data_IF_307164929198
#
_entry.id   IF_307164929198
#
_cell.length_a   1.000
_cell.length_b   1.000
_cell.length_c   1.000
_cell.angle_alpha   90.00
_cell.angle_beta   90.00
_cell.angle_gamma   90.00
#
_symmetry.space_group_name_H-M   'P 1'
#
loop_
_entity.id
_entity.type
_entity.pdbx_description
1 polymer ?
#
# COMPACT_ATOMS: atom_id res chain seq x y z
N UNK A 1 44.75 -45.83 45.82
CA UNK A 1 44.84 -44.12 45.69
C UNK A 1 44.16 -43.92 44.24
N UNK A 2 43.05 -43.62 44.43
CA UNK A 2 42.10 -43.04 43.08
C UNK A 2 41.46 -41.63 43.08
N UNK A 3 42.25 -40.79 42.29
CA UNK A 3 41.80 -39.44 41.71
C UNK A 3 40.09 -39.23 41.40
N UNK A 4 39.58 -39.00 41.85
CA UNK A 4 37.75 -38.19 41.77
C UNK A 4 38.05 -37.29 40.69
N UNK A 5 37.72 -37.43 39.65
CA UNK A 5 37.51 -36.21 38.74
C UNK A 5 36.15 -35.51 39.49
N UNK A 6 36.49 -34.27 39.62
CA UNK A 6 35.04 -34.00 40.11
C UNK A 6 34.73 -33.26 38.30
N UNK A 7 33.62 -33.13 37.73
CA UNK A 7 32.87 -32.90 36.76
C UNK A 7 32.82 -31.15 36.59
N UNK A 8 32.84 -30.25 36.19
CA UNK A 8 32.39 -29.21 36.23
C UNK A 8 31.29 -28.86 35.86
N UNK A 9 30.06 -29.08 36.65
CA UNK A 9 28.77 -28.70 36.35
C UNK A 9 28.74 -27.18 36.10
N UNK A 10 29.46 -26.84 35.48
CA UNK A 10 29.30 -25.17 35.18
C UNK A 10 28.17 -25.04 33.80
N UNK A 11 27.09 -25.54 34.30
CA UNK A 11 26.52 -24.90 33.29
C UNK A 11 25.51 -23.43 33.01
N UNK A 12 26.35 -22.84 32.21
CA UNK A 12 26.35 -21.40 31.69
C UNK A 12 24.59 -21.24 31.43
N UNK A 13 23.73 -20.98 31.82
CA UNK A 13 22.61 -20.73 31.58
C UNK A 13 22.86 -19.26 31.21
N UNK A 14 22.89 -19.33 29.70
CA UNK A 14 22.72 -18.15 28.59
C UNK A 14 21.36 -17.49 29.02
N UNK A 15 21.77 -16.44 30.49
CA UNK A 15 20.48 -15.36 30.51
C UNK A 15 20.35 -14.69 29.89
N UNK A 16 19.35 -15.23 28.55
CA UNK A 16 18.68 -14.45 27.67
C UNK A 16 17.62 -13.94 28.95
N UNK A 17 18.26 -12.24 29.52
CA UNK A 17 17.68 -11.63 30.58
C UNK A 17 16.12 -11.14 29.88
N UNK A 18 15.83 -10.05 30.96
CA UNK A 18 14.72 -9.04 30.93
C UNK A 18 14.62 -8.10 29.44
N UNK A 19 15.68 -8.60 28.51
CA UNK A 19 15.55 -7.87 27.46
C UNK A 19 14.67 -8.50 26.06
N UNK A 20 15.00 -10.02 26.02
CA UNK A 20 14.19 -10.78 25.36
C UNK A 20 12.53 -10.60 25.08
N UNK A 21 12.16 -10.72 26.27
CA UNK A 21 10.37 -10.68 26.77
C UNK A 21 9.98 -9.22 26.23
N UNK A 22 11.02 -8.06 26.66
CA UNK A 22 10.03 -6.67 25.94
C UNK A 22 10.66 -6.50 24.60
N UNK A 23 11.22 -7.35 23.85
CA UNK A 23 11.51 -7.63 22.62
C UNK A 23 10.90 -8.08 22.19
N UNK A 24 10.49 -9.54 22.45
CA UNK A 24 9.35 -9.97 21.81
C UNK A 24 7.66 -9.61 22.08
N UNK A 25 7.96 -8.89 23.47
CA UNK A 25 6.43 -7.90 23.57
C UNK A 25 6.31 -6.94 22.18
N UNK A 26 7.32 -6.57 22.05
CA UNK A 26 7.29 -5.11 21.20
C UNK A 26 7.43 -5.64 19.63
N UNK A 27 7.67 -6.69 19.37
CA UNK A 27 7.40 -7.40 17.89
C UNK A 27 5.57 -8.20 18.09
N UNK A 28 5.21 -8.22 18.66
CA UNK A 28 3.96 -8.85 19.31
C UNK A 28 3.37 -7.96 18.70
N UNK A 29 3.06 -6.62 19.54
CA UNK A 29 2.31 -5.46 19.30
C UNK A 29 2.54 -4.69 18.07
N UNK A 30 3.89 -4.53 17.28
CA UNK A 30 4.01 -4.05 15.99
C UNK A 30 3.16 -5.33 14.70
N UNK A 31 3.26 -6.53 15.20
CA UNK A 31 2.34 -7.77 14.37
C UNK A 31 0.97 -7.60 14.11
N UNK A 32 0.58 -7.45 15.66
CA UNK A 32 -0.82 -7.06 16.15
C UNK A 32 -1.20 -5.63 15.29
N UNK A 33 -0.68 -5.05 15.39
CA UNK A 33 -0.95 -3.04 14.46
C UNK A 33 -0.89 -3.37 13.26
N UNK A 34 -0.05 -4.19 12.88
CA UNK A 34 -0.09 -4.49 11.18
C UNK A 34 -1.16 -5.62 10.63
N UNK A 35 -1.29 -6.29 11.36
CA UNK A 35 -2.62 -7.15 10.73
C UNK A 35 -4.08 -6.38 10.98
N UNK A 36 -3.88 -5.67 12.27
CA UNK A 36 -4.90 -4.80 12.11
C UNK A 36 -5.28 -3.29 11.42
N UNK A 37 -4.34 -2.88 10.54
CA UNK A 37 -3.77 -1.74 9.72
C UNK A 37 -4.21 -2.54 8.25
N UNK A 38 -3.75 -3.76 8.25
CA UNK A 38 -4.42 -4.55 6.91
C UNK A 38 -5.63 -5.29 6.40
N UNK A 39 -5.88 -5.41 7.83
CA UNK A 39 -7.81 -6.67 8.15
C UNK A 39 -8.60 -5.79 7.35
N UNK A 40 -9.09 -5.06 6.66
CA UNK A 40 -9.76 -4.53 5.71
C UNK A 40 -10.93 -3.80 6.80
N UNK A 41 -11.05 -3.35 7.54
CA UNK A 41 -11.81 -3.53 8.88
C UNK A 41 -12.50 -1.58 8.74
N UNK A 42 -13.43 -1.14 9.00
CA UNK A 42 -13.42 0.55 9.30
C UNK A 42 -12.88 0.76 9.94
N UNK A 43 -11.99 2.21 8.93
CA UNK A 43 -11.31 2.69 9.34
C UNK A 43 -11.44 3.72 10.88
N UNK A 44 -12.87 3.80 11.41
CA UNK A 44 -12.89 4.07 12.71
C UNK A 44 -12.39 2.85 13.98
N UNK A 45 -12.56 1.92 13.64
CA UNK A 45 -12.11 0.76 14.30
C UNK A 45 -10.69 0.29 14.57
N UNK A 46 -10.08 0.64 13.38
CA UNK A 46 -8.24 0.40 12.93
C UNK A 46 -7.60 1.53 13.76
N UNK A 47 -8.18 2.80 13.39
CA UNK A 47 -7.02 3.76 14.20
C UNK A 47 -6.87 3.93 15.75
N UNK A 48 -7.82 4.03 16.24
CA UNK A 48 -7.65 3.72 17.98
C UNK A 48 -7.27 2.33 18.37
N UNK A 49 -7.22 1.14 17.38
CA UNK A 49 -6.47 -0.21 18.32
C UNK A 49 -5.20 0.16 17.71
N UNK A 50 -4.83 0.72 16.20
CA UNK A 50 -3.30 0.07 16.03
C UNK A 50 -2.27 1.10 16.72
N UNK A 51 -3.15 2.77 16.20
CA UNK A 51 -2.01 4.06 16.55
C UNK A 51 -1.58 4.03 17.94
N UNK A 52 -2.14 3.60 18.92
CA UNK A 52 -1.36 3.45 20.20
C UNK A 52 -0.18 2.69 20.39
N UNK A 53 -0.32 1.61 19.66
CA UNK A 53 0.98 0.42 19.92
C UNK A 53 1.92 0.35 18.86
N UNK A 54 1.78 1.45 17.74
CA UNK A 54 2.82 2.07 16.73
C UNK A 54 3.27 3.04 17.59
N UNK A 55 3.05 4.12 18.08
CA UNK A 55 3.37 5.01 18.56
C UNK A 55 4.18 4.58 19.65
N UNK A 56 3.99 4.04 21.07
CA UNK A 56 4.19 3.55 22.10
C UNK A 56 5.36 2.48 21.57
N UNK A 57 5.78 1.45 20.47
CA UNK A 57 6.61 1.00 20.38
C UNK A 57 7.91 1.94 19.95
N UNK A 58 7.34 2.74 19.31
CA UNK A 58 8.58 3.90 18.34
C UNK A 58 9.00 4.80 19.36
N UNK A 59 8.34 5.04 20.38
CA UNK A 59 8.03 6.00 21.19
C UNK A 59 9.44 5.38 22.16
N UNK A 60 8.91 3.92 22.97
CA UNK A 60 9.68 3.36 23.53
C UNK A 60 11.41 3.31 23.11
N UNK A 61 11.46 2.78 21.94
CA UNK A 61 12.70 2.43 20.93
C UNK A 61 13.78 3.67 20.90
N UNK A 62 13.43 4.88 20.60
CA UNK A 62 14.06 6.37 20.21
C UNK A 62 14.12 6.74 21.68
N UNK A 63 12.96 6.81 22.46
CA UNK A 63 13.54 6.74 23.85
C UNK A 63 14.73 5.98 24.65
N UNK A 64 15.02 4.34 24.32
CA UNK A 64 15.82 4.19 24.55
C UNK A 64 17.11 4.46 23.88
N UNK A 65 16.78 4.97 22.44
CA UNK A 65 18.13 5.23 21.77
C UNK A 65 18.73 6.37 22.12
N UNK A 66 17.82 7.11 22.31
CA UNK A 66 18.47 8.90 22.67
C UNK A 66 18.51 8.77 24.01
N UNK A 67 18.46 8.37 25.10
CA UNK A 67 18.25 8.93 26.56
C UNK A 67 18.61 7.10 27.23
N UNK A 68 19.40 6.41 26.31
CA UNK A 68 19.55 5.32 27.19
C UNK A 68 19.25 4.60 28.11
N UNK A 69 19.62 3.10 28.13
CA UNK A 69 18.70 2.20 29.28
C UNK A 69 18.22 2.83 30.45
N UNK A 70 17.28 2.02 31.10
CA UNK A 70 17.41 2.60 32.25
C UNK A 70 18.22 1.78 33.47
N UNK A 71 18.97 2.33 33.69
CA UNK A 71 20.12 1.74 34.57
C UNK A 71 19.42 1.81 36.31
N UNK A 72 18.62 0.16 36.64
CA UNK A 72 18.39 0.35 37.69
C UNK A 72 18.82 1.17 38.94
N UNK A 73 18.77 1.99 40.09
CA UNK A 73 19.75 2.65 40.84
C UNK A 73 20.70 1.28 41.18
N UNK A 74 21.77 1.05 41.67
CA UNK A 74 22.15 -0.22 42.13
C UNK A 74 21.90 0.32 43.59
N UNK A 75 21.36 -0.63 44.69
CA UNK A 75 21.38 -0.44 45.78
C UNK A 75 22.07 -0.24 47.00
N UNK A 76 23.60 -0.33 46.37
CA UNK A 76 24.80 -0.12 47.33
C UNK A 76 25.81 0.55 46.91
N UNK A 77 25.69 1.83 46.06
CA UNK A 77 26.30 2.68 45.84
C UNK A 77 26.07 4.03 46.85
N UNK A 78 26.85 4.28 47.80
CA UNK A 78 27.07 5.11 48.82
C UNK A 78 26.05 6.52 48.14
N UNK A 79 25.98 7.26 49.71
CA UNK A 79 25.15 8.62 49.74
C UNK A 79 25.66 10.01 49.05
N UNK A 80 26.72 9.60 48.12
CA UNK A 80 27.68 11.00 48.15
C UNK A 80 27.18 11.45 46.53
N UNK A 81 27.06 10.16 45.48
CA UNK A 81 26.87 10.71 44.49
C UNK A 81 25.75 11.79 44.12
N UNK A 82 26.05 12.76 43.30
CA UNK A 82 24.59 13.42 43.18
C UNK A 82 24.02 12.70 42.57
N UNK A 83 22.45 13.12 42.67
CA UNK A 83 21.25 12.24 42.11
C UNK A 83 21.73 12.45 40.72
N UNK A 84 22.48 11.28 39.83
CA UNK A 84 21.83 11.05 38.48
C UNK A 84 20.82 11.53 37.95
N UNK A 85 20.85 13.10 37.39
CA UNK A 85 19.13 13.17 37.16
C UNK A 85 18.60 12.20 36.58
N UNK A 86 17.68 11.92 37.98
CA UNK A 86 16.70 10.53 37.50
C UNK A 86 15.38 11.00 36.99
N UNK A 87 15.55 10.66 35.55
CA UNK A 87 14.95 11.63 34.31
C UNK A 87 13.41 11.11 35.53
N UNK A 88 13.00 11.87 35.52
CA UNK A 88 11.12 12.42 35.93
C UNK A 88 10.53 11.29 35.03
N UNK A 89 9.98 10.29 35.42
CA UNK A 89 9.38 9.25 35.21
C UNK A 89 8.39 9.69 34.22
N UNK A 90 7.40 10.74 34.47
CA UNK A 90 6.77 11.62 33.99
C UNK A 90 7.10 12.23 32.80
N UNK A 91 8.24 12.61 32.73
CA UNK A 91 9.14 13.45 31.52
C UNK A 91 9.47 12.44 30.60
N UNK A 92 9.87 11.48 30.89
CA UNK A 92 10.42 10.42 30.11
C UNK A 92 9.11 9.65 29.47
N UNK A 93 7.95 9.66 30.38
CA UNK A 93 6.27 8.88 29.39
C UNK A 93 5.72 9.63 28.58
N UNK A 94 6.29 11.28 28.80
CA UNK A 94 5.98 12.38 27.69
C UNK A 94 6.91 12.64 26.46
N UNK A 95 8.04 12.12 27.08
CA UNK A 95 9.29 12.11 25.73
C UNK A 95 9.23 10.99 25.06
N UNK A 96 8.36 9.90 25.67
CA UNK A 96 8.35 8.65 24.67
C UNK A 96 6.89 8.85 24.20
N UNK A 97 5.73 9.62 24.24
CA UNK A 97 4.91 9.77 23.41
C UNK A 97 5.52 10.83 22.52
N UNK A 98 5.83 12.07 22.77
CA UNK A 98 6.41 13.10 21.57
C UNK A 98 7.61 12.27 20.59
N UNK A 99 8.56 11.12 20.99
CA UNK A 99 9.26 10.86 20.07
C UNK A 99 8.17 9.89 19.08
N UNK A 100 7.85 8.75 19.91
CA UNK A 100 6.17 8.46 19.05
C UNK A 100 6.16 8.90 17.98
N UNK A 101 5.39 9.72 18.40
CA UNK A 101 4.75 10.66 17.51
C UNK A 101 5.58 11.31 16.20
N UNK A 102 6.64 11.88 16.69
CA UNK A 102 7.79 12.55 15.40
C UNK A 102 8.41 11.49 14.79
N UNK A 103 8.40 10.22 15.00
CA UNK A 103 9.11 8.95 14.49
C UNK A 103 8.07 8.45 13.36
N UNK A 104 7.01 9.07 13.32
CA UNK A 104 5.82 8.83 12.80
C UNK A 104 6.36 9.41 10.90
N UNK A 105 6.62 11.19 11.15
CA UNK A 105 6.99 11.63 10.11
C UNK A 105 8.27 10.94 9.04
N UNK A 106 9.54 10.58 9.39
CA UNK A 106 10.38 10.35 8.70
C UNK A 106 9.71 9.42 7.75
N UNK A 107 8.78 8.34 7.71
CA UNK A 107 8.90 7.23 6.82
C UNK A 107 7.45 7.98 5.98
N UNK A 108 7.14 8.86 6.05
CA UNK A 108 6.04 9.87 5.03
C UNK A 108 6.90 10.13 4.17
N UNK A 109 7.65 11.55 5.04
CA UNK A 109 8.84 12.37 4.05
C UNK A 109 9.55 11.13 3.10
N UNK A 110 10.19 9.82 3.50
CA UNK A 110 10.78 9.25 2.70
C UNK A 110 10.08 8.73 1.94
N UNK A 111 8.72 8.89 1.42
CA UNK A 111 8.02 7.74 0.34
C UNK A 111 7.64 9.31 -0.16
N UNK A 112 7.50 10.56 0.21
CA UNK A 112 7.40 11.46 -1.07
C UNK A 112 8.69 11.46 -1.41
N UNK A 113 10.27 11.60 -0.69
CA UNK A 113 11.17 12.03 -1.87
C UNK A 113 11.62 10.62 -2.87
N UNK A 114 11.10 9.53 -2.39
CA UNK A 114 11.40 8.03 -3.52
C UNK A 114 10.02 8.12 -4.37
N UNK A 115 9.23 9.48 -4.51
CA UNK A 115 8.07 8.83 -5.80
C UNK A 115 7.03 8.08 -5.98
N UNK A 116 7.18 7.22 -4.38
CA UNK A 116 6.09 6.06 -3.63
C UNK A 116 4.73 7.01 -3.28
N UNK A 117 3.53 6.11 -4.19
CA UNK A 117 2.29 7.14 -4.03
C UNK A 117 1.97 6.94 -2.67
N UNK A 118 1.20 7.97 -1.86
CA UNK A 118 1.38 8.11 -0.78
C UNK A 118 -0.37 7.58 -0.78
N UNK A 119 -0.35 6.17 -0.11
CA UNK A 119 -1.64 5.68 0.32
C UNK A 119 -2.02 5.23 1.64
N UNK A 120 -2.89 5.02 2.18
CA UNK A 120 -3.24 4.49 2.96
C UNK A 120 -1.89 3.24 3.43
N UNK A 121 -2.10 2.25 2.48
CA UNK A 121 -1.61 1.02 2.39
C UNK A 121 0.25 1.63 2.45
N UNK A 122 0.33 2.25 1.83
CA UNK A 122 1.90 2.33 1.81
C UNK A 122 2.35 3.12 3.29
N UNK A 123 1.78 4.34 3.65
CA UNK A 123 1.81 4.85 4.72
C UNK A 123 1.89 3.54 5.94
N UNK A 124 0.76 2.89 5.95
CA UNK A 124 0.97 1.46 7.33
C UNK A 124 2.22 0.72 6.55
N UNK A 125 2.30 0.33 5.74
CA UNK A 125 4.32 -0.07 5.80
C UNK A 125 4.88 0.37 6.26
N UNK A 126 5.10 1.77 5.43
CA UNK A 126 6.54 2.26 5.81
C UNK A 126 6.69 2.32 7.19
N UNK A 127 5.89 2.67 8.04
CA UNK A 127 5.46 2.80 9.96
C UNK A 127 5.80 1.73 10.48
N UNK A 128 5.08 0.63 10.13
CA UNK A 128 5.76 -0.63 10.51
C UNK A 128 7.22 -1.04 10.12
N UNK A 129 7.80 -0.83 9.08
CA UNK A 129 9.18 -1.13 8.79
C UNK A 129 10.35 -0.25 9.62
N UNK A 130 9.64 1.05 9.67
CA UNK A 130 10.39 1.95 10.19
C UNK A 130 10.16 1.36 11.90
N UNK A 131 9.53 1.42 12.27
CA UNK A 131 9.16 1.04 14.26
C UNK A 131 9.84 -0.39 13.95
N UNK A 132 9.46 -1.36 13.14
CA UNK A 132 10.60 -2.30 13.02
C UNK A 132 12.34 -2.19 13.17
N UNK A 133 12.57 -1.47 12.36
CA UNK A 133 14.10 -1.20 12.34
C UNK A 133 14.54 -0.51 13.77
N UNK A 134 13.89 0.25 14.60
CA UNK A 134 13.73 1.58 15.69
C UNK A 134 13.79 -0.09 16.52
N UNK A 135 12.85 -0.79 17.00
CA UNK A 135 13.13 -2.00 17.45
C UNK A 135 14.41 -2.32 17.79
N UNK A 136 14.96 -3.09 16.61
CA UNK A 136 15.99 -3.85 16.41
C UNK A 136 17.03 -3.18 17.25
N UNK A 137 17.42 -1.48 16.36
CA UNK A 137 18.30 -0.77 16.74
C UNK A 137 18.52 -0.79 18.34
N UNK A 138 16.99 -0.52 18.95
CA UNK A 138 17.16 -0.39 20.39
C UNK A 138 17.64 -1.23 20.75
N UNK A 139 17.42 -2.65 21.02
CA UNK A 139 17.55 -3.91 21.40
C UNK A 139 19.03 -4.16 21.04
N UNK A 140 19.31 -4.01 20.23
CA UNK A 140 20.82 -3.92 19.92
C UNK A 140 21.71 -3.11 20.32
N UNK A 141 21.10 -2.03 21.15
CA UNK A 141 21.82 -0.68 22.15
C UNK A 141 21.88 -1.47 23.67
N UNK A 142 20.95 -2.14 24.06
CA UNK A 142 20.53 -2.40 25.02
C UNK A 142 21.37 -3.59 25.05
N UNK A 143 21.63 -4.48 24.59
CA UNK A 143 22.23 -5.54 24.11
C UNK A 143 23.89 -5.39 24.23
N UNK A 144 24.26 -4.30 23.94
CA UNK A 144 26.00 -3.62 23.82
C UNK A 144 26.00 -3.02 25.15
N UNK A 145 25.15 -2.04 26.07
CA UNK A 145 25.16 -1.98 26.59
C UNK A 145 25.70 -2.77 28.31
N UNK A 146 25.42 -3.98 27.68
CA UNK A 146 25.18 -4.80 28.72
C UNK A 146 27.09 -5.40 28.73
N UNK A 147 27.18 -5.42 27.48
CA UNK A 147 28.67 -6.05 27.41
C UNK A 147 29.92 -5.08 27.42
N UNK A 148 29.24 -4.07 27.96
CA UNK A 148 30.29 -2.73 28.65
C UNK A 148 30.65 -3.14 30.28
N UNK A 149 29.55 -3.25 30.97
CA UNK A 149 29.06 -3.74 31.90
C UNK A 149 29.91 -5.16 32.36
N UNK A 150 29.52 -6.02 32.00
CA UNK A 150 30.49 -7.62 31.78
C UNK A 150 31.39 -7.98 31.07
N UNK A 151 32.48 -6.71 31.76
CA UNK A 151 34.11 -7.19 31.08
C UNK A 151 34.74 -8.05 32.05
N UNK A 152 33.99 -9.45 32.29
CA UNK A 152 34.88 -10.06 32.67
C UNK A 152 34.52 -11.53 32.31
N UNK A 153 35.12 -11.97 31.28
CA UNK A 153 35.11 -13.27 30.70
C UNK A 153 34.07 -13.82 30.41
N UNK A 154 34.00 -14.01 28.81
CA UNK A 154 33.32 -15.31 28.16
C UNK A 154 33.05 -15.00 26.91
N UNK A 155 32.84 -16.07 25.76
CA UNK A 155 33.45 -15.65 24.41
C UNK A 155 32.14 -15.19 23.52
N UNK A 156 33.16 -14.32 22.64
CA UNK A 156 31.81 -13.23 22.13
C UNK A 156 31.37 -13.62 20.53
N UNK A 157 31.52 -15.05 20.76
CA UNK A 157 31.26 -14.93 18.89
C UNK A 157 29.82 -15.69 19.16
N UNK A 158 29.25 -16.45 20.01
CA UNK A 158 27.72 -17.39 19.41
C UNK A 158 26.83 -16.85 19.68
N UNK A 159 26.91 -16.29 20.77
CA UNK A 159 25.88 -14.69 21.01
C UNK A 159 25.48 -13.32 20.20
N UNK A 160 26.59 -13.57 19.64
CA UNK A 160 26.83 -12.41 18.39
C UNK A 160 26.31 -12.97 16.60
N UNK A 161 26.32 -14.16 16.91
CA UNK A 161 26.08 -15.48 15.87
C UNK A 161 24.31 -15.52 15.77
N UNK A 162 23.90 -15.88 17.17
CA UNK A 162 22.49 -15.58 17.31
C UNK A 162 21.49 -14.21 17.24
N UNK A 163 22.15 -13.13 17.03
CA UNK A 163 21.56 -11.79 17.13
C UNK A 163 22.12 -11.78 15.39
N UNK A 164 22.88 -12.03 14.68
CA UNK A 164 22.61 -11.58 13.45
C UNK A 164 21.82 -12.80 12.81
N UNK A 165 21.56 -14.06 13.23
CA UNK A 165 20.45 -14.75 12.38
C UNK A 165 18.98 -14.56 13.00
N UNK A 166 18.90 -14.22 13.95
CA UNK A 166 17.62 -13.11 14.43
C UNK A 166 17.63 -11.84 13.63
N UNK A 167 18.58 -11.04 13.72
CA UNK A 167 18.63 -9.75 12.44
C UNK A 167 18.22 -10.14 11.36
N UNK A 168 19.21 -11.11 10.33
CA UNK A 168 19.01 -11.77 8.80
C UNK A 168 17.54 -12.16 9.34
N UNK A 169 16.91 -13.32 9.90
CA UNK A 169 15.24 -13.43 9.81
C UNK A 169 14.53 -12.20 10.01
N UNK A 170 14.50 -11.45 10.65
CA UNK A 170 13.69 -10.36 10.65
C UNK A 170 13.78 -9.59 9.12
N UNK A 171 14.92 -9.58 9.31
CA UNK A 171 15.42 -8.60 8.10
C UNK A 171 14.78 -9.38 6.68
N UNK A 172 14.82 -10.75 6.37
CA UNK A 172 14.35 -11.83 5.61
C UNK A 172 12.61 -11.45 5.17
N UNK A 173 11.98 -10.99 6.60
CA UNK A 173 11.13 -11.20 6.61
C UNK A 173 10.41 -9.78 6.72
N UNK A 174 10.78 -8.40 6.71
CA UNK A 174 10.60 -7.83 6.39
C UNK A 174 11.38 -7.31 4.78
N UNK A 175 11.79 -8.09 4.39
CA UNK A 175 12.19 -8.25 2.41
C UNK A 175 10.94 -8.68 2.30
N UNK A 176 10.85 -9.95 2.33
CA UNK A 176 9.41 -11.15 1.97
C UNK A 176 8.36 -10.36 1.91
N UNK A 177 8.04 -9.36 3.26
CA UNK A 177 6.44 -8.22 3.54
C UNK A 177 6.85 -7.57 2.30
N UNK A 178 7.84 -6.38 2.50
CA UNK A 178 8.39 -5.10 1.24
C UNK A 178 8.24 -5.78 0.08
N UNK A 179 8.62 -7.18 -0.52
CA UNK A 179 8.22 -7.81 -2.32
C UNK A 179 6.82 -8.49 -2.33
N UNK A 180 6.27 -8.22 -0.90
CA UNK A 180 4.57 -8.47 -1.24
C UNK A 180 3.83 -6.93 -1.59
N UNK A 181 4.52 -6.21 -0.40
CA UNK A 181 4.13 -4.71 -1.00
C UNK A 181 4.35 -4.28 -2.21
N UNK A 182 5.69 -4.47 -2.94
CA UNK A 182 5.74 -3.85 -3.88
C UNK A 182 5.20 -4.94 -4.95
N UNK A 183 4.68 -6.35 -4.88
CA UNK A 183 4.07 -6.76 -5.91
C UNK A 183 2.66 -6.53 -5.97
N UNK A 184 1.88 -6.40 -4.66
CA UNK A 184 0.63 -5.47 -4.45
C UNK A 184 0.22 -4.26 -4.88
N UNK A 185 1.36 -3.32 -4.79
CA UNK A 185 1.45 -2.12 -5.57
C UNK A 185 1.52 -2.11 -6.95
N UNK A 186 2.11 -2.97 -7.52
CA UNK A 186 2.30 -3.20 -9.07
C UNK A 186 0.73 -4.32 -9.44
N UNK A 187 0.06 -4.38 -8.61
CA UNK A 187 -1.32 -4.86 -8.31
C UNK A 187 -1.83 -3.37 -8.84
N UNK A 188 -2.90 -2.99 -10.43
CA UNK A 188 -3.01 -1.54 -10.19
C UNK A 188 -4.60 -1.42 -9.55
N UNK A 189 -4.48 -0.80 -8.40
CA UNK A 189 -5.57 -0.78 -7.44
C UNK A 189 -6.85 -0.60 -8.68
N UNK A 190 -7.96 -1.49 -8.66
CA UNK A 190 -8.97 -1.04 -9.39
C UNK A 190 -9.84 0.04 -8.50
N UNK A 191 -9.69 1.44 -8.70
CA UNK A 191 -10.17 2.37 -8.00
C UNK A 191 -11.74 2.91 -8.25
N UNK A 192 -12.53 2.58 -9.49
CA UNK A 192 -13.85 1.94 -9.93
C UNK A 192 -14.39 1.04 -10.95
N UNK A 193 -14.91 0.27 -10.95
CA UNK A 193 -15.71 0.07 -12.05
C UNK A 193 -16.41 0.74 -12.87
N UNK A 194 -15.75 1.12 -14.11
CA UNK A 194 -16.58 1.87 -15.14
C UNK A 194 -16.60 1.38 -16.79
N UNK A 195 -17.38 1.64 -17.73
CA UNK A 195 -17.19 1.20 -18.73
C UNK A 195 -16.81 2.39 -19.48
N UNK A 196 -15.82 2.44 -20.26
CA UNK A 196 -15.24 3.66 -21.08
C UNK A 196 -16.11 3.50 -22.34
N UNK A 197 -16.62 4.42 -23.21
CA UNK A 197 -17.13 4.44 -24.40
C UNK A 197 -16.24 5.42 -25.34
N UNK A 198 -15.78 4.78 -26.18
CA UNK A 198 -14.91 5.87 -27.12
C UNK A 198 -15.29 5.38 -28.99
N UNK A 199 -14.61 6.51 -29.77
CA UNK A 199 -15.27 6.08 -30.98
C UNK A 199 -13.48 5.38 -31.62
N UNK A 200 -13.88 4.33 -32.53
CA UNK A 200 -12.99 3.07 -33.15
C UNK A 200 -12.86 3.58 -34.47
N UNK A 201 -13.74 4.02 -35.35
CA UNK A 201 -13.41 4.65 -36.81
C UNK A 201 -14.66 5.46 -37.19
N UNK A 202 -15.04 6.60 -37.82
CA UNK A 202 -13.96 6.83 -39.00
C UNK A 202 -13.02 7.82 -38.94
N UNK A 203 -12.17 8.45 -39.66
CA UNK A 203 -10.69 9.75 -39.71
C UNK A 203 -11.90 10.59 -39.47
N UNK A 204 -11.99 10.65 -38.30
CA UNK A 204 -13.18 11.98 -38.01
C UNK A 204 -12.12 13.57 -38.37
N UNK A 205 -12.73 14.56 -39.47
CA UNK A 205 -11.65 15.59 -39.78
C UNK A 205 -12.05 16.45 -38.95
N UNK A 206 -11.04 16.08 -37.47
CA UNK A 206 -11.25 17.36 -36.72
C UNK A 206 -12.29 17.21 -35.89
N UNK A 207 -11.91 16.94 -34.75
CA UNK A 207 -12.93 17.91 -33.44
C UNK A 207 -14.54 16.88 -33.54
N UNK A 208 -14.46 15.53 -33.73
CA UNK A 208 -15.74 15.18 -33.68
C UNK A 208 -16.99 14.53 -34.27
N UNK A 209 -16.80 15.53 -35.88
CA UNK A 209 -17.96 15.78 -36.49
C UNK A 209 -17.58 14.67 -37.65
N UNK A 210 -18.99 13.92 -38.06
CA UNK A 210 -18.64 13.10 -39.14
C UNK A 210 -19.38 14.14 -40.61
N UNK A 211 -19.10 13.54 -41.87
CA UNK A 211 -19.48 14.47 -42.71
C UNK A 211 -19.93 13.13 -43.60
N UNK A 212 -21.58 13.28 -44.36
CA UNK A 212 -22.18 12.59 -45.09
C UNK A 212 -22.81 13.26 -46.27
N UNK A 213 -23.21 12.46 -47.25
CA UNK A 213 -23.91 12.88 -48.33
C UNK A 213 -25.27 12.52 -48.19
N UNK A 214 -26.42 13.88 -48.36
CA UNK A 214 -28.21 13.09 -48.13
C UNK A 214 -27.89 11.64 -48.48
N UNK A 215 -29.02 11.01 -47.60
CA UNK A 215 -29.05 9.19 -47.33
C UNK A 215 -27.97 8.48 -47.45
N UNK A 216 -26.77 8.86 -47.40
CA UNK A 216 -25.56 8.13 -47.57
C UNK A 216 -25.13 7.20 -46.64
N UNK A 217 -25.20 5.77 -46.35
CA UNK A 217 -24.81 5.49 -44.93
C UNK A 217 -23.59 5.71 -44.09
N UNK A 218 -23.80 6.12 -43.00
CA UNK A 218 -23.10 6.85 -42.19
C UNK A 218 -22.37 4.93 -41.26
N UNK A 219 -21.23 5.33 -41.27
CA UNK A 219 -20.05 4.10 -40.32
C UNK A 219 -19.63 4.75 -39.26
N UNK A 220 -19.70 4.23 -37.91
CA UNK A 220 -19.50 4.85 -36.49
C UNK A 220 -19.05 3.38 -35.53
N UNK A 221 -17.72 3.08 -35.57
CA UNK A 221 -16.73 2.30 -34.64
C UNK A 221 -16.86 2.71 -33.46
N UNK A 222 -16.97 1.87 -32.34
CA UNK A 222 -17.48 1.91 -31.00
C UNK A 222 -16.41 0.69 -30.16
N UNK A 223 -16.25 1.48 -29.36
CA UNK A 223 -15.18 0.77 -27.87
C UNK A 223 -15.61 1.04 -26.82
N UNK A 224 -16.26 -0.03 -26.22
CA UNK A 224 -16.72 -0.72 -24.61
C UNK A 224 -15.60 -1.10 -23.81
N UNK A 225 -15.00 -0.24 -23.03
CA UNK A 225 -13.98 -1.17 -22.36
C UNK A 225 -14.70 -1.17 -20.82
N UNK A 226 -14.42 -2.46 -20.16
CA UNK A 226 -14.49 -3.09 -18.85
C UNK A 226 -13.72 -2.63 -17.81
N UNK A 227 -13.10 -2.12 -17.18
CA UNK A 227 -12.23 -1.98 -16.07
C UNK A 227 -12.78 -2.86 -14.42
N UNK A 228 -12.86 -3.98 -14.66
CA UNK A 228 -13.65 -4.58 -13.47
C UNK A 228 -15.02 -4.57 -13.78
N UNK A 229 -15.40 -4.88 -14.43
CA UNK A 229 -16.73 -4.81 -15.11
C UNK A 229 -17.05 -5.91 -16.56
N UNK A 230 -17.58 -6.73 -15.62
CA UNK A 230 -18.02 -8.20 -16.88
C UNK A 230 -19.18 -7.46 -17.93
N UNK A 231 -18.89 -7.03 -19.00
CA UNK A 231 -19.35 -6.48 -20.29
C UNK A 231 -20.18 -8.03 -20.98
N UNK A 232 -21.50 -7.36 -21.16
CA UNK A 232 -22.39 -8.24 -21.88
C UNK A 232 -21.69 -8.52 -23.31
N UNK A 233 -21.57 -9.95 -23.93
CA UNK A 233 -21.01 -10.67 -24.87
C UNK A 233 -21.85 -9.34 -26.08
N UNK A 234 -22.89 -9.23 -26.61
CA UNK A 234 -23.41 -8.79 -27.43
C UNK A 234 -23.90 -7.27 -26.58
N UNK A 235 -23.42 -6.32 -26.10
CA UNK A 235 -24.17 -4.76 -26.22
C UNK A 235 -25.06 -4.47 -27.11
N UNK A 236 -26.33 -4.22 -26.02
CA UNK A 236 -27.58 -3.12 -27.59
C UNK A 236 -27.02 -1.90 -27.49
N UNK A 237 -26.77 -1.89 -29.13
CA UNK A 237 -26.18 -0.35 -29.32
C UNK A 237 -27.41 0.45 -30.05
N UNK A 238 -27.63 1.42 -30.10
CA UNK A 238 -28.86 2.61 -29.93
C UNK A 238 -28.51 3.81 -30.70
N UNK A 239 -29.34 4.19 -32.03
CA UNK A 239 -28.58 5.76 -32.38
C UNK A 239 -29.79 6.42 -32.88
N UNK A 240 -29.57 7.49 -32.05
CA UNK A 240 -30.50 9.27 -32.69
C UNK A 240 -29.90 10.25 -33.40
N UNK A 241 -30.27 10.80 -34.71
CA UNK A 241 -30.17 11.41 -35.38
C UNK A 241 -30.92 12.86 -34.93
N UNK A 242 -30.49 13.69 -34.81
CA UNK A 242 -31.60 14.84 -35.08
C UNK A 242 -32.77 14.97 -33.62
N UNK A 243 -32.14 13.95 -32.75
CA UNK A 243 -33.65 13.39 -31.71
C UNK A 243 -34.43 12.15 -32.17
N UNK A 244 -34.02 11.98 -33.23
CA UNK A 244 -35.27 10.72 -33.79
C UNK A 244 -34.15 9.22 -33.90
N UNK A 245 -34.68 8.13 -33.13
CA UNK A 245 -34.16 7.13 -33.63
C UNK A 245 -34.12 6.54 -34.72
N UNK A 246 -32.77 6.35 -35.07
CA UNK A 246 -32.56 5.69 -36.63
C UNK A 246 -32.82 4.02 -36.76
N UNK A 247 -33.01 3.58 -37.94
CA UNK A 247 -32.77 2.24 -37.81
C UNK A 247 -31.23 1.87 -38.13
N UNK A 248 -30.63 1.30 -37.55
CA UNK A 248 -29.03 1.12 -37.46
C UNK A 248 -28.70 -0.43 -37.45
N UNK A 249 -27.72 -1.00 -38.25
CA UNK A 249 -27.55 -2.04 -38.39
C UNK A 249 -26.42 -2.20 -37.51
N UNK A 250 -25.62 -3.24 -36.74
CA UNK A 250 -24.59 -3.24 -35.80
C UNK A 250 -24.16 -4.62 -36.44
N UNK A 251 -22.69 -4.90 -36.77
CA UNK A 251 -21.61 -5.61 -37.34
C UNK A 251 -20.50 -5.30 -35.65
N UNK A 252 -19.76 -6.82 -35.36
CA UNK A 252 -18.70 -6.44 -34.98
C UNK A 252 -17.24 -5.61 -35.73
N UNK A 253 -16.71 -5.32 -34.79
CA UNK A 253 -15.56 -4.27 -35.49
C UNK A 253 -13.63 -4.67 -34.68
N UNK A 254 -13.20 -4.97 -35.60
CA UNK A 254 -11.89 -6.04 -35.02
C UNK A 254 -10.72 -4.69 -35.34
N UNK A 255 -11.06 -4.37 -33.98
CA UNK A 255 -9.69 -3.34 -33.09
C UNK A 255 -8.79 -4.05 -32.50
N UNK A 256 -7.34 -3.32 -32.51
CA UNK A 256 -6.41 -3.59 -31.85
C UNK A 256 -6.24 -4.10 -30.44
N UNK A 257 -5.24 -4.98 -29.99
CA UNK A 257 -5.42 -5.17 -28.59
C UNK A 257 -5.09 -4.27 -27.79
N UNK A 258 -6.40 -4.39 -26.75
CA UNK A 258 -6.36 -3.47 -25.71
C UNK A 258 -4.89 -2.89 -25.35
N UNK A 259 -4.43 -2.06 -25.03
CA UNK A 259 -3.42 -1.38 -24.84
C UNK A 259 -3.25 -0.88 -22.84
N UNK A 260 -4.87 -0.10 -22.76
CA UNK A 260 -5.03 0.46 -21.68
C UNK A 260 -5.54 -0.27 -20.29
N UNK A 261 -4.73 -1.60 -20.24
CA UNK A 261 -5.32 -2.12 -19.20
C UNK A 261 -7.21 -3.02 -18.68
N UNK A 262 -7.62 -2.48 -19.46
CA UNK A 262 -8.82 -3.06 -19.43
C UNK A 262 -9.09 -4.78 -19.37
N UNK A 263 -10.12 -4.99 -18.96
CA UNK A 263 -10.41 -6.80 -18.89
C UNK A 263 -11.00 -7.30 -19.71
N UNK A 264 -11.97 -6.69 -20.27
CA UNK A 264 -12.53 -7.38 -21.04
C UNK A 264 -12.91 -5.90 -22.65
N UNK A 265 -12.47 -6.18 -23.25
CA UNK A 265 -13.00 -4.69 -24.53
C UNK A 265 -13.97 -5.42 -25.64
N UNK A 266 -14.78 -4.71 -25.74
CA UNK A 266 -16.03 -5.26 -26.70
C UNK A 266 -16.42 -3.94 -27.83
N UNK A 267 -16.00 -4.25 -29.30
CA UNK A 267 -15.97 -3.32 -30.37
C UNK A 267 -17.16 -3.97 -31.38
N UNK A 268 -17.50 -2.74 -31.68
CA UNK A 268 -18.46 -2.61 -32.93
C UNK A 268 -18.61 -1.46 -33.78
N UNK A 269 -19.08 -1.93 -34.88
CA UNK A 269 -19.80 -0.72 -35.79
C UNK A 269 -21.25 -0.64 -35.68
N UNK A 270 -21.95 0.45 -36.18
CA UNK A 270 -23.27 0.70 -36.49
C UNK A 270 -22.77 1.72 -38.07
N UNK A 271 -24.24 0.80 -38.44
CA UNK A 271 -24.73 1.34 -40.07
C UNK A 271 -25.93 2.34 -39.77
N UNK A 272 -26.36 3.16 -40.31
CA UNK A 272 -27.55 3.91 -40.50
C UNK A 272 -27.39 4.84 -41.63
N UNK A 273 -28.48 5.62 -42.14
CA UNK A 273 -28.61 6.08 -43.03
C UNK A 273 -28.73 7.61 -42.79
N UNK A 274 -27.91 8.51 -43.41
CA UNK A 274 -27.80 10.25 -43.31
C UNK A 274 -29.42 10.67 -43.53
N UNK A 275 -29.64 11.82 -42.61
CA UNK A 275 -31.09 12.88 -43.45
C UNK A 275 -30.57 12.89 -44.57
N UNK A 276 -31.65 13.08 -45.43
CA UNK A 276 -32.20 13.49 -46.94
C UNK A 276 -32.12 14.93 -46.80
N UNK A 277 -32.16 15.42 -46.14
CA UNK A 277 -32.27 17.17 -45.59
C UNK A 277 -30.58 17.62 -45.37
N UNK A 278 -29.59 18.67 -45.78
CA UNK A 278 -28.62 19.03 -45.52
C UNK A 278 -28.40 20.01 -44.36
N UNK A 279 -28.06 19.13 -43.67
CA UNK A 279 -27.45 20.27 -42.21
C UNK A 279 -27.17 19.57 -41.29
N UNK A 280 -27.09 20.30 -40.07
CA UNK A 280 -25.83 19.80 -39.19
C UNK A 280 -27.18 19.13 -37.94
N UNK A 281 -26.81 17.75 -37.69
CA UNK A 281 -27.65 17.18 -36.56
C UNK A 281 -26.62 15.83 -35.84
N UNK A 282 -27.58 16.17 -34.35
CA UNK A 282 -26.90 15.68 -33.36
C UNK A 282 -27.07 14.40 -33.29
N UNK A 283 -25.90 13.04 -33.32
CA UNK A 283 -25.95 11.89 -33.22
C UNK A 283 -25.69 11.30 -31.76
N UNK A 284 -26.55 10.56 -31.38
CA UNK A 284 -26.23 10.25 -29.94
C UNK A 284 -26.20 8.64 -30.05
N UNK A 285 -25.30 8.08 -29.88
CA UNK A 285 -25.30 6.37 -29.80
C UNK A 285 -24.55 6.48 -28.44
N UNK A 286 -25.70 5.35 -28.13
CA UNK A 286 -25.83 4.55 -26.53
C UNK A 286 -25.52 3.45 -26.85
N UNK A 287 -25.00 2.57 -25.54
CA UNK A 287 -24.55 1.14 -25.63
C UNK A 287 -24.45 1.26 -24.38
N UNK A 288 -25.65 0.12 -24.21
CA UNK A 288 -26.22 -0.71 -22.68
C UNK A 288 -24.87 -0.96 -22.11
N UNK A 289 -24.82 -1.00 -20.75
CA UNK A 289 -24.00 -1.65 -19.59
C UNK A 289 -24.50 -2.57 -18.81
N UNK A 290 -24.06 -3.67 -18.30
CA UNK A 290 -24.67 -4.41 -17.73
C UNK A 290 -25.08 -4.40 -16.21
N UNK A 291 -25.53 -2.92 -15.63
CA UNK A 291 -25.41 -2.21 -14.72
C UNK A 291 -27.31 -1.85 -14.86
N UNK A 292 -27.38 -1.87 -16.46
CA UNK A 292 -28.54 -1.42 -16.42
C UNK A 292 -28.70 0.04 -17.30
N UNK A 293 -27.47 0.63 -17.36
CA UNK A 293 -26.89 2.41 -17.56
C UNK A 293 -26.90 2.08 -19.05
N UNK A 294 -26.62 3.37 -19.85
CA UNK A 294 -26.44 3.51 -20.95
C UNK A 294 -25.17 4.53 -21.28
N UNK A 295 -23.91 4.13 -22.14
CA UNK A 295 -23.17 5.17 -22.27
C UNK A 295 -23.17 5.39 -23.39
N UNK A 296 -23.06 6.65 -23.11
CA UNK A 296 -23.68 7.90 -24.69
C UNK A 296 -22.36 8.48 -24.80
N UNK A 297 -22.62 8.76 -26.34
CA UNK A 297 -21.39 9.49 -27.30
C UNK A 297 -22.07 10.39 -27.99
N UNK A 298 -21.98 11.65 -28.20
CA UNK A 298 -22.61 13.00 -28.29
C UNK A 298 -21.37 12.84 -30.02
N UNK A 299 -21.49 13.22 -31.34
CA UNK A 299 -21.14 13.34 -32.60
C UNK A 299 -22.21 14.52 -33.33
N UNK A 300 -21.44 15.32 -34.20
CA UNK A 300 -21.90 15.94 -35.12
C UNK A 300 -22.45 15.35 -36.09
N UNK A 301 -23.00 15.38 -37.15
CA UNK A 301 -22.90 14.73 -38.72
C UNK A 301 -23.47 16.35 -39.03
N UNK A 302 -22.62 16.55 -40.14
CA UNK A 302 -22.87 17.72 -41.35
C UNK A 302 -23.48 16.82 -42.41
N UNK A 303 -24.67 16.87 -43.10
CA UNK A 303 -25.02 16.57 -44.31
C UNK A 303 -24.82 17.82 -45.39
N UNK A 304 -24.02 17.23 -46.27
CA UNK A 304 -23.75 18.18 -47.31
C UNK A 304 -24.34 17.85 -48.81
N UNK A 305 -24.50 18.54 -49.58
CA UNK A 305 -25.15 18.48 -50.78
C UNK A 305 -24.12 18.75 -51.90
#
# INVERSE_FOLDING_TARGET
>A
MARHLTAPEGGARIGLGPVLPRALAGLALLVVAGVLVLSGMPWQLRLPLALPAVIAVAGISVTVLVLGPRTPRAPDLADDAPPAVSADPLLRACATVMFGVIALLPPVLLMGLFGIRITDTSIAWGVLVFDLALLVAATARLAGARSEADVAVFPTRDVRRGFFVAGAVVAALALLVGATAVARSMEVQRVESYAQFTLGQPQLYASGELTAAPGAQVEVGWILRGYALDLPADPSVTVEVGGEPVQATTAPLDVPADTTGAQVTRSGEVLFAAPTEAGLYRVRLSVADPTGGTRELLLLLAVNV
#
